data_IF_636752489896
#
_entry.id   IF_636752489896
#
_cell.length_a   1.000
_cell.length_b   1.000
_cell.length_c   1.000
_cell.angle_alpha   90.00
_cell.angle_beta   90.00
_cell.angle_gamma   90.00
#
_symmetry.space_group_name_H-M   'P 1'
#
loop_
_entity.id
_entity.type
_entity.pdbx_description
1 polymer ?
#
# COMPACT_ATOMS: atom_id res chain seq x y z
N UNK A 1 -19.85 -8.61 -2.49
CA UNK A 1 -20.30 -7.66 -2.13
C UNK A 1 -19.68 -6.69 -2.75
N UNK A 2 -20.85 -5.90 -3.04
CA UNK A 2 -20.03 -4.70 -4.11
C UNK A 2 -18.60 -3.60 -3.57
N UNK A 3 -18.16 -4.23 -2.82
CA UNK A 3 -17.21 -3.27 -2.02
C UNK A 3 -15.84 -3.90 -1.84
N UNK A 4 -15.90 -5.26 -1.92
CA UNK A 4 -15.08 -6.22 -1.17
C UNK A 4 -13.71 -6.11 -1.33
N UNK A 5 -13.51 -5.63 -2.60
CA UNK A 5 -12.23 -5.27 -2.81
C UNK A 5 -11.39 -4.50 -2.62
N UNK A 6 -12.14 -2.69 -2.56
CA UNK A 6 -12.12 -1.91 -1.40
C UNK A 6 -11.51 -2.16 -0.11
N UNK A 7 -12.45 -3.02 0.56
CA UNK A 7 -11.85 -3.34 2.17
C UNK A 7 -11.02 -3.89 1.52
N UNK A 8 -10.58 -5.29 0.97
CA UNK A 8 -9.24 -5.86 0.86
C UNK A 8 -8.02 -5.43 0.86
N UNK A 9 -8.04 -4.31 0.00
CA UNK A 9 -7.25 -3.42 -0.53
C UNK A 9 -6.48 -2.23 0.88
N UNK A 10 -7.63 -2.41 1.23
CA UNK A 10 -7.51 -0.83 3.08
C UNK A 10 -7.06 -1.91 3.76
N UNK A 11 -7.43 -3.16 4.14
CA UNK A 11 -7.33 -3.95 5.51
C UNK A 11 -5.76 -4.79 4.65
N UNK A 12 -5.27 -5.10 3.72
CA UNK A 12 -4.21 -5.60 3.12
C UNK A 12 -2.79 -4.33 3.03
N UNK A 13 -3.27 -2.83 2.90
CA UNK A 13 -2.10 -1.79 3.30
C UNK A 13 -1.69 -1.57 4.92
N UNK A 14 -3.27 -1.72 5.81
CA UNK A 14 -3.15 -1.39 6.72
C UNK A 14 -2.29 -2.95 7.69
N UNK A 15 -2.48 -4.14 6.92
CA UNK A 15 -1.34 -5.31 7.48
C UNK A 15 -0.49 -5.39 7.21
N UNK A 16 0.08 -4.28 5.94
CA UNK A 16 1.57 -4.09 5.05
C UNK A 16 2.35 -2.76 6.36
N UNK A 17 1.68 -2.02 6.68
CA UNK A 17 2.21 -1.08 7.25
C UNK A 17 2.35 -1.49 8.76
N UNK A 18 1.75 -2.80 9.27
CA UNK A 18 1.54 -3.34 10.36
C UNK A 18 3.01 -4.17 10.44
N UNK A 19 3.23 -5.30 9.65
CA UNK A 19 4.24 -5.99 9.35
C UNK A 19 5.45 -5.11 9.11
N UNK A 20 5.40 -3.59 8.52
CA UNK A 20 6.53 -3.08 8.23
C UNK A 20 6.70 -2.30 10.05
N UNK A 21 5.70 -1.93 10.46
CA UNK A 21 6.06 -1.25 12.14
C UNK A 21 6.45 -2.29 13.23
N UNK A 22 6.21 -3.74 13.14
CA UNK A 22 6.85 -4.83 13.82
C UNK A 22 8.24 -5.35 13.55
N UNK A 23 8.53 -5.28 11.81
CA UNK A 23 9.98 -5.50 11.16
C UNK A 23 11.02 -4.63 12.07
N UNK A 24 10.57 -3.35 12.35
CA UNK A 24 11.91 -1.93 12.88
C UNK A 24 11.78 -1.82 13.54
N UNK A 25 10.51 -2.64 14.81
CA UNK A 25 10.46 -2.61 16.03
C UNK A 25 10.52 -1.15 16.80
N UNK A 26 10.37 0.07 16.29
CA UNK A 26 10.09 1.10 16.51
C UNK A 26 8.55 1.46 16.26
N UNK A 27 7.80 1.73 17.84
CA UNK A 27 6.27 1.63 17.51
C UNK A 27 5.86 2.86 16.87
N UNK A 28 6.21 3.33 16.06
CA UNK A 28 5.66 4.40 14.71
C UNK A 28 4.43 4.15 13.88
N UNK A 29 3.44 3.87 14.08
CA UNK A 29 2.24 3.01 13.18
C UNK A 29 1.81 4.30 12.55
N UNK A 30 1.17 5.56 13.19
CA UNK A 30 1.11 6.60 11.95
C UNK A 30 1.65 7.11 11.20
N UNK A 31 3.13 6.84 10.88
CA UNK A 31 3.68 7.02 10.07
C UNK A 31 3.71 6.14 8.74
N UNK A 32 4.12 4.71 9.39
CA UNK A 32 3.87 3.55 8.06
C UNK A 32 2.69 3.36 7.37
N UNK A 33 1.68 3.69 8.01
CA UNK A 33 0.19 2.99 8.07
C UNK A 33 -0.37 4.82 6.71
N UNK A 34 0.25 6.21 6.66
CA UNK A 34 0.32 7.02 6.29
C UNK A 34 1.11 7.01 4.91
N UNK A 35 2.22 6.09 4.83
CA UNK A 35 2.87 5.71 3.58
C UNK A 35 2.33 4.88 3.25
N UNK A 36 1.85 3.65 3.80
CA UNK A 36 1.56 2.50 3.12
C UNK A 36 -0.44 3.01 2.27
N UNK A 37 -0.60 3.99 3.08
CA UNK A 37 -1.97 5.17 2.56
C UNK A 37 -1.73 5.57 1.10
N UNK A 38 -0.48 6.37 1.06
CA UNK A 38 -0.63 6.90 0.08
C UNK A 38 0.10 5.97 -1.02
N UNK A 39 0.73 4.72 -0.78
CA UNK A 39 1.32 3.67 -2.04
C UNK A 39 -0.16 3.39 -2.38
N UNK A 40 -0.86 2.83 -1.74
CA UNK A 40 -2.31 2.22 -1.72
C UNK A 40 -2.54 2.64 -2.83
N UNK A 41 -2.74 4.29 -2.68
CA UNK A 41 -3.45 4.86 -3.89
C UNK A 41 -2.72 5.13 -5.33
N UNK A 42 -1.21 5.34 -5.12
CA UNK A 42 0.11 5.76 -5.65
C UNK A 42 -0.45 4.03 -6.78
N UNK A 43 -0.57 2.66 -6.01
CA UNK A 43 -0.44 1.44 -7.14
C UNK A 43 -1.97 1.35 -7.90
N UNK A 44 -3.06 2.06 -7.30
CA UNK A 44 -4.38 1.67 -7.80
C UNK A 44 -4.39 2.22 -9.02
N UNK A 45 -3.61 4.07 -8.65
CA UNK A 45 -3.64 4.88 -10.19
C UNK A 45 -2.46 4.24 -10.80
N UNK A 46 -1.34 3.73 -11.10
CA UNK A 46 -0.94 2.86 -11.94
C UNK A 46 -1.42 2.16 -12.76
N UNK A 47 -2.08 0.88 -11.72
CA UNK A 47 -2.57 -0.21 -13.01
C UNK A 47 -4.02 0.17 -13.42
N UNK A 48 -4.88 0.75 -13.01
CA UNK A 48 -6.08 1.47 -13.84
C UNK A 48 -5.56 2.62 -14.42
N UNK A 49 -4.81 3.77 -14.71
CA UNK A 49 -4.92 5.24 -15.49
C UNK A 49 -3.69 4.93 -15.91
N UNK A 50 -2.62 4.42 -16.06
CA UNK A 50 -1.39 4.07 -16.55
C UNK A 50 -1.05 3.36 -17.44
N UNK A 51 -1.22 2.20 -16.67
CA UNK A 51 -0.98 0.83 -17.57
C UNK A 51 -2.03 0.34 -17.76
N UNK A 52 -3.29 0.55 -17.34
CA UNK A 52 -4.36 0.00 -18.00
C UNK A 52 -4.82 -1.69 -18.10
N UNK A 53 -3.94 -2.05 -16.95
CA UNK A 53 -4.18 -3.39 -17.26
C UNK A 53 -5.53 -4.23 -16.42
N UNK A 54 -6.18 -3.33 -15.46
CA UNK A 54 -7.35 -3.33 -15.20
C UNK A 54 -8.36 -2.39 -14.74
N UNK A 55 -9.95 -2.68 -14.29
CA UNK A 55 -10.45 -1.34 -14.21
C UNK A 55 -10.94 -1.34 -13.01
N UNK A 56 -11.93 -0.31 -12.22
CA UNK A 56 -12.41 -0.33 -11.13
C UNK A 56 -12.82 -1.46 -10.15
N UNK A 57 -13.55 -2.39 -11.63
CA UNK A 57 -14.35 -3.26 -11.49
C UNK A 57 -14.21 -4.46 -11.57
N UNK A 58 -12.45 -4.78 -11.26
CA UNK A 58 -11.91 -6.13 -11.32
C UNK A 58 -10.91 -6.21 -10.31
N UNK A 59 -10.49 -7.34 -9.88
CA UNK A 59 -9.78 -7.13 -8.81
C UNK A 59 -8.24 -7.46 -9.10
N UNK A 60 -7.96 -6.86 -10.52
CA UNK A 60 -6.59 -7.00 -10.45
C UNK A 60 -5.66 -5.53 -9.97
N UNK A 61 -6.72 -4.63 -10.02
CA UNK A 61 -5.58 -3.20 -9.37
C UNK A 61 -5.70 -3.41 -7.87
N UNK A 62 -6.07 -4.68 -6.66
CA UNK A 62 -5.84 -4.58 -5.80
C UNK A 62 -4.43 -5.17 -5.64
N UNK A 63 -3.81 -6.47 -5.80
CA UNK A 63 -2.57 -6.48 -5.92
C UNK A 63 -1.83 -5.09 -6.12
N UNK A 64 -1.91 -4.85 -7.38
CA UNK A 64 -1.10 -3.62 -8.12
C UNK A 64 -0.84 -2.14 -6.24
N UNK A 65 -2.11 -2.33 -5.62
CA UNK A 65 -2.08 -1.28 -4.92
C UNK A 65 -1.29 -1.91 -3.62
N UNK A 66 -0.88 -2.77 -3.48
CA UNK A 66 -0.03 -3.86 -2.14
C UNK A 66 1.47 -3.27 -2.45
N UNK A 67 1.29 -3.80 -3.82
CA UNK A 67 2.91 -3.43 -4.56
C UNK A 67 3.42 -2.45 -4.39
N UNK A 68 2.47 -1.14 -4.51
CA UNK A 68 3.09 0.19 -4.42
C UNK A 68 2.71 0.63 -3.20
N UNK A 69 1.86 0.25 -2.17
CA UNK A 69 2.57 0.02 -0.82
C UNK A 69 3.40 -0.61 -0.70
N UNK A 70 4.08 -1.04 -0.96
CA UNK A 70 5.28 -2.30 -0.34
C UNK A 70 6.28 -1.59 -0.64
N UNK A 71 6.58 -0.64 -2.12
CA UNK A 71 7.35 0.20 -2.59
C UNK A 71 7.35 1.54 -1.49
N UNK A 72 6.35 2.22 -1.52
CA UNK A 72 6.81 3.24 -0.42
C UNK A 72 7.27 2.81 1.27
N UNK A 73 6.65 1.68 1.53
CA UNK A 73 7.36 1.25 2.68
C UNK A 73 8.73 1.09 2.80
N UNK A 74 9.22 0.35 1.84
CA UNK A 74 11.16 -0.37 1.71
C UNK A 74 11.79 1.27 1.61
N UNK A 75 10.69 2.21 0.22
CA UNK A 75 12.10 3.86 -0.04
C UNK A 75 11.38 4.26 1.68
N UNK A 76 10.47 4.12 2.70
CA UNK A 76 10.68 5.52 3.44
C UNK A 76 11.66 4.77 4.73
N UNK A 77 11.47 3.04 5.19
CA UNK A 77 12.59 2.95 6.12
C UNK A 77 14.25 3.29 5.16
N UNK A 78 14.24 3.15 3.78
CA UNK A 78 15.78 2.87 3.07
C UNK A 78 16.22 4.34 3.37
N UNK A 79 15.30 5.49 3.24
CA UNK A 79 15.64 6.90 3.47
C UNK A 79 15.66 7.14 5.17
N UNK A 80 15.01 6.92 5.73
CA UNK A 80 14.66 7.10 7.22
C UNK A 80 16.23 6.73 8.42
N UNK A 81 16.64 6.05 7.61
CA UNK A 81 18.04 5.18 8.27
C UNK A 81 18.95 6.10 8.18
N UNK A 82 19.10 7.25 7.37
CA UNK A 82 19.94 8.17 6.45
C UNK A 82 19.75 9.01 7.08
N UNK A 83 18.93 9.74 7.88
CA UNK A 83 18.70 11.20 8.51
C UNK A 83 19.09 10.93 10.37
#
# INVERSE_FOLDING_TARGET
MPYADIVAAIVGGLLLAWIADLSTGRRGFGGTSLVSGVGLACGWFLAVRVFAVGTMDSWIWVPWSLVGSAVCLIAFFLFRNKR
#
